data_IF_892745584882
#
_entry.id   IF_892745584882
#
_cell.length_a   1.000
_cell.length_b   1.000
_cell.length_c   1.000
_cell.angle_alpha   90.00
_cell.angle_beta   90.00
_cell.angle_gamma   90.00
#
_symmetry.space_group_name_H-M   'P 1'
#
loop_
_entity.id
_entity.type
_entity.pdbx_description
1 polymer ?
#
# COMPACT_ATOMS: atom_id res chain seq x y z
N UNK A 1 71.39 70.01 -18.57
CA UNK A 1 71.18 68.64 -19.76
C UNK A 1 69.47 68.34 -18.92
N UNK A 2 68.72 69.35 -19.32
CA UNK A 2 67.53 68.77 -20.44
C UNK A 2 66.92 67.45 -20.10
N UNK A 3 65.41 67.51 -19.75
CA UNK A 3 64.29 67.90 -20.68
C UNK A 3 64.16 66.42 -21.18
N UNK A 4 63.14 65.31 -21.17
CA UNK A 4 61.48 65.25 -20.86
C UNK A 4 60.66 64.05 -20.76
N UNK A 5 59.42 64.44 -20.12
CA UNK A 5 58.34 63.94 -20.67
C UNK A 5 56.93 63.49 -20.26
N UNK A 6 56.06 63.58 -19.28
CA UNK A 6 55.55 63.22 -18.85
C UNK A 6 54.10 62.13 -18.84
N UNK A 7 54.02 61.38 -18.33
CA UNK A 7 52.49 60.30 -17.92
C UNK A 7 51.83 60.72 -16.79
N UNK A 8 50.78 61.01 -16.93
CA UNK A 8 49.21 61.10 -16.28
C UNK A 8 48.71 60.07 -15.84
N UNK A 9 48.34 59.68 -14.28
CA UNK A 9 47.01 59.57 -14.20
C UNK A 9 46.76 58.69 -12.17
N UNK A 10 46.21 59.77 -11.78
CA UNK A 10 44.45 59.34 -10.72
C UNK A 10 44.63 58.37 -9.96
N UNK A 11 44.83 58.86 -8.70
CA UNK A 11 44.25 58.28 -7.67
C UNK A 11 43.11 58.62 -7.09
N UNK A 12 42.05 57.18 -7.40
CA UNK A 12 40.95 56.68 -7.30
C UNK A 12 40.16 56.33 -5.54
N UNK A 13 39.85 57.41 -4.75
CA UNK A 13 39.19 57.12 -3.62
C UNK A 13 38.23 56.63 -3.99
N UNK A 14 37.88 55.25 -2.85
CA UNK A 14 36.83 54.65 -3.25
C UNK A 14 36.14 54.65 -2.17
N UNK A 15 34.94 55.51 -1.97
CA UNK A 15 33.28 55.84 -1.46
C UNK A 15 32.98 54.29 -0.77
N UNK A 16 33.18 54.35 0.62
CA UNK A 16 31.95 53.13 1.01
C UNK A 16 30.81 52.97 0.55
N UNK A 17 30.36 51.95 0.27
CA UNK A 17 29.09 51.28 -0.64
C UNK A 17 27.73 51.55 0.58
N UNK A 18 26.47 52.11 0.55
CA UNK A 18 25.82 52.43 1.23
C UNK A 18 25.03 51.04 1.22
N UNK A 19 25.17 49.80 1.00
CA UNK A 19 24.10 48.16 1.14
C UNK A 19 24.48 48.06 2.26
N UNK A 20 25.75 48.24 2.62
CA UNK A 20 26.40 47.52 4.30
C UNK A 20 25.41 47.28 5.29
N UNK A 21 24.83 48.35 6.08
CA UNK A 21 24.08 48.68 6.64
C UNK A 21 22.67 48.03 6.49
N UNK A 22 22.29 48.09 5.83
CA UNK A 22 20.82 48.12 5.23
C UNK A 22 20.57 45.72 5.69
N UNK A 23 21.70 45.23 4.98
CA UNK A 23 22.02 43.85 5.39
C UNK A 23 21.76 43.54 6.54
N UNK A 24 22.61 44.36 7.32
CA UNK A 24 22.94 43.73 8.92
C UNK A 24 21.45 44.23 9.79
N UNK A 25 20.34 45.40 9.61
CA UNK A 25 19.34 45.50 10.12
C UNK A 25 18.38 43.88 9.53
N UNK A 26 18.45 43.36 8.66
CA UNK A 26 17.90 42.98 7.79
C UNK A 26 17.83 41.01 8.52
N UNK A 27 19.04 41.03 8.60
CA UNK A 27 19.28 39.56 9.06
C UNK A 27 18.76 39.91 11.12
N UNK A 28 18.83 40.90 11.48
CA UNK A 28 18.38 41.06 12.72
C UNK A 28 16.62 40.68 12.84
N UNK A 29 16.21 41.35 11.95
CA UNK A 29 14.88 41.68 12.27
C UNK A 29 14.12 40.06 11.93
N UNK A 30 15.16 39.46 10.71
CA UNK A 30 14.51 37.83 10.16
C UNK A 30 15.21 36.78 11.66
N UNK A 31 15.49 37.39 12.26
CA UNK A 31 16.00 36.30 13.61
C UNK A 31 15.08 36.51 14.41
N UNK A 32 14.83 37.80 15.08
CA UNK A 32 13.73 38.16 15.79
C UNK A 32 11.92 37.52 15.28
N UNK A 33 12.04 37.43 14.20
CA UNK A 33 10.81 36.55 13.68
C UNK A 33 10.93 35.41 13.64
N UNK A 34 12.19 34.59 13.49
CA UNK A 34 12.19 33.40 13.41
C UNK A 34 12.07 32.73 15.12
N UNK A 35 12.47 33.60 16.25
CA UNK A 35 12.63 33.07 17.64
C UNK A 35 11.05 33.20 18.21
N UNK A 36 10.36 34.38 17.31
CA UNK A 36 8.70 34.00 17.81
C UNK A 36 7.72 33.30 16.75
N UNK A 37 8.08 32.77 15.85
CA UNK A 37 7.04 31.90 15.39
C UNK A 37 7.76 30.42 15.88
N UNK A 38 9.19 30.09 16.83
CA UNK A 38 9.30 29.27 17.41
C UNK A 38 8.88 28.85 19.21
N UNK A 39 8.43 30.44 19.29
CA UNK A 39 7.33 30.21 20.40
C UNK A 39 6.32 30.34 20.61
N UNK A 40 5.72 30.80 18.97
CA UNK A 40 4.18 29.87 18.65
C UNK A 40 3.95 28.47 18.65
N UNK A 41 4.93 28.10 18.23
CA UNK A 41 4.70 26.35 17.81
C UNK A 41 4.94 25.93 18.78
N UNK A 42 5.32 26.63 20.17
CA UNK A 42 5.51 25.96 21.45
C UNK A 42 4.00 25.96 22.23
N UNK A 43 3.63 27.06 22.14
CA UNK A 43 1.79 27.15 22.66
C UNK A 43 1.28 26.42 22.00
N UNK A 44 1.26 26.25 20.68
CA UNK A 44 0.16 25.28 19.17
C UNK A 44 0.33 24.11 20.04
N UNK A 45 1.52 23.14 20.90
CA UNK A 45 1.45 22.37 21.04
C UNK A 45 1.03 21.83 22.61
N UNK A 46 -0.01 22.27 23.27
CA UNK A 46 -0.83 22.24 24.39
C UNK A 46 -2.25 21.85 24.41
N UNK A 47 -2.51 22.19 22.86
CA UNK A 47 -3.92 21.40 22.73
C UNK A 47 -4.37 19.73 23.01
N UNK A 48 -5.01 19.15 23.00
CA UNK A 48 -5.19 17.87 23.06
C UNK A 48 -5.11 17.82 21.50
N UNK A 49 -4.26 16.65 20.94
CA UNK A 49 -4.31 16.23 19.59
C UNK A 49 -5.49 15.48 19.13
N UNK A 50 -6.52 15.80 19.12
CA UNK A 50 -7.44 14.92 17.73
C UNK A 50 -7.83 15.64 16.72
N UNK A 51 -6.72 15.89 15.87
CA UNK A 51 -6.75 16.11 14.61
C UNK A 51 -5.31 15.67 13.44
N UNK A 52 -5.22 15.28 13.26
CA UNK A 52 -5.10 15.06 11.06
C UNK A 52 -5.92 13.86 10.93
N UNK A 53 -6.31 14.15 9.49
CA UNK A 53 -5.62 14.32 8.47
C UNK A 53 -5.77 15.58 7.19
N UNK A 54 -4.61 16.30 7.06
CA UNK A 54 -5.20 16.43 6.14
C UNK A 54 -3.98 15.91 4.48
N UNK A 55 -5.41 14.85 3.92
CA UNK A 55 -5.41 14.43 2.97
C UNK A 55 -6.25 15.12 2.22
N UNK A 56 -5.45 16.19 1.19
CA UNK A 56 -5.71 16.56 0.14
C UNK A 56 -6.51 15.42 -0.70
N UNK A 57 -7.91 15.67 -1.63
CA UNK A 57 -8.53 15.18 -2.10
C UNK A 57 -7.58 13.98 -3.46
N UNK A 58 -6.62 12.77 -2.55
CA UNK A 58 -6.47 12.03 -3.21
C UNK A 58 -6.98 11.10 -3.52
N UNK A 59 -7.76 9.98 -3.96
CA UNK A 59 -8.19 9.15 -4.58
C UNK A 59 -7.30 7.87 -3.40
N UNK A 60 -8.00 7.44 -2.80
CA UNK A 60 -7.81 5.96 -1.94
C UNK A 60 -7.84 5.10 -3.22
N UNK A 61 -6.94 4.78 -4.06
CA UNK A 61 -6.39 4.03 -4.60
C UNK A 61 -6.70 2.13 -4.05
N UNK A 62 -6.58 2.52 -2.43
CA UNK A 62 -6.45 1.15 -1.84
C UNK A 62 -7.53 0.91 -1.99
N UNK A 63 -8.69 1.59 -1.53
CA UNK A 63 -10.21 1.10 -2.14
C UNK A 63 -10.81 0.39 -2.88
N UNK A 64 -10.05 0.69 -3.45
CA UNK A 64 -10.57 0.36 -5.22
C UNK A 64 -9.93 -0.79 -5.25
N UNK A 65 -8.19 -1.35 -4.68
CA UNK A 65 -8.02 -3.08 -4.61
C UNK A 65 -8.36 -3.68 -3.70
N UNK A 66 -8.74 -3.36 -3.12
CA UNK A 66 -9.70 -4.18 -1.61
C UNK A 66 -11.11 -4.20 -2.57
N UNK A 67 -11.81 -3.53 -2.99
CA UNK A 67 -13.15 -3.89 -4.09
C UNK A 67 -12.78 -5.15 -4.32
N UNK A 68 -11.87 -5.17 -5.83
CA UNK A 68 -11.23 -5.96 -6.37
C UNK A 68 -11.05 -7.38 -6.04
N UNK A 69 -10.04 -7.33 -4.85
CA UNK A 69 -9.82 -8.69 -4.05
C UNK A 69 -11.26 -9.18 -3.74
N UNK A 70 -11.87 -8.26 -3.16
CA UNK A 70 -13.22 -8.82 -2.82
C UNK A 70 -14.06 -9.95 -3.47
N UNK A 71 -14.26 -8.87 -4.59
CA UNK A 71 -14.91 -9.89 -6.07
C UNK A 71 -14.35 -11.06 -6.38
N UNK A 72 -13.17 -11.05 -6.36
CA UNK A 72 -12.02 -11.95 -6.72
C UNK A 72 -12.04 -13.26 -5.59
N UNK A 73 -11.62 -13.29 -4.25
CA UNK A 73 -11.92 -14.14 -3.10
C UNK A 73 -13.84 -14.89 -3.12
N UNK A 74 -14.79 -13.70 -3.81
CA UNK A 74 -15.99 -13.93 -3.28
C UNK A 74 -16.34 -15.21 -4.77
N UNK A 75 -16.08 -14.66 -5.75
CA UNK A 75 -15.88 -15.96 -7.05
C UNK A 75 -15.24 -17.08 -6.80
N UNK A 76 -13.89 -17.11 -6.39
CA UNK A 76 -13.57 -18.31 -5.27
C UNK A 76 -14.40 -19.15 -4.34
N UNK A 77 -15.12 -18.54 -3.68
CA UNK A 77 -15.71 -18.91 -2.59
C UNK A 77 -17.28 -19.72 -3.33
N UNK A 78 -17.41 -18.86 -3.96
CA UNK A 78 -18.99 -19.41 -4.67
C UNK A 78 -18.49 -20.24 -5.41
N UNK A 79 -17.48 -20.26 -6.20
CA UNK A 79 -16.87 -21.14 -7.20
C UNK A 79 -16.68 -23.04 -5.76
N UNK A 80 -16.10 -23.25 -4.94
CA UNK A 80 -16.11 -23.73 -4.18
C UNK A 80 -17.11 -24.25 -3.39
N UNK A 81 -18.11 -23.69 -3.42
CA UNK A 81 -19.60 -24.13 -2.71
C UNK A 81 -20.20 -24.62 -3.75
N UNK A 82 -19.79 -25.19 -5.29
CA UNK A 82 -20.77 -25.34 -5.89
C UNK A 82 -22.07 -24.82 -6.41
N UNK A 83 -22.04 -23.44 -5.92
CA UNK A 83 -23.08 -22.73 -6.58
C UNK A 83 -23.52 -21.86 -7.96
N UNK A 84 -21.99 -22.41 -8.51
CA UNK A 84 -22.17 -21.96 -9.91
C UNK A 84 -22.26 -23.63 -10.54
N UNK A 85 -22.68 -23.81 -11.49
CA UNK A 85 -23.10 -24.86 -12.57
C UNK A 85 -21.43 -24.86 -13.19
N UNK A 86 -20.97 -26.20 -13.66
CA UNK A 86 -19.49 -26.36 -13.81
C UNK A 86 -18.81 -26.47 -15.46
N UNK A 87 -19.47 -24.89 -15.31
CA UNK A 87 -18.84 -24.07 -16.56
C UNK A 87 -17.55 -23.11 -16.15
N UNK A 88 -16.42 -24.33 -15.69
CA UNK A 88 -15.33 -23.58 -15.61
C UNK A 88 -14.88 -22.38 -16.67
N UNK A 89 -15.23 -22.66 -17.44
CA UNK A 89 -15.36 -21.61 -19.04
C UNK A 89 -15.42 -20.17 -18.78
N UNK A 90 -16.73 -19.89 -17.85
CA UNK A 90 -17.42 -18.72 -17.39
C UNK A 90 -16.52 -18.47 -15.96
N UNK A 91 -16.29 -19.15 -14.88
CA UNK A 91 -15.22 -18.17 -13.81
C UNK A 91 -13.75 -17.83 -14.17
N UNK A 92 -13.00 -18.09 -15.33
CA UNK A 92 -11.80 -18.06 -15.83
C UNK A 92 -11.95 -16.51 -16.38
N UNK A 93 -13.02 -16.46 -17.14
CA UNK A 93 -13.18 -15.33 -17.68
C UNK A 93 -13.86 -14.07 -16.37
N UNK A 94 -14.11 -14.49 -15.47
CA UNK A 94 -15.03 -13.55 -14.39
C UNK A 94 -13.92 -13.26 -13.09
N UNK A 95 -12.51 -13.81 -13.58
CA UNK A 95 -11.62 -13.59 -12.72
C UNK A 95 -10.34 -12.60 -13.05
N UNK A 96 -10.77 -12.05 -14.38
CA UNK A 96 -9.54 -11.10 -15.19
C UNK A 96 -10.82 -9.62 -15.03
N UNK A 97 -11.83 -9.36 -14.60
CA UNK A 97 -12.37 -8.39 -13.95
C UNK A 97 -12.29 -8.09 -12.41
N UNK A 98 -12.18 -8.54 -11.37
CA UNK A 98 -11.18 -8.10 -10.19
C UNK A 98 -9.63 -8.33 -10.39
N UNK A 99 -9.12 -8.76 -11.10
CA UNK A 99 -7.51 -8.86 -11.58
C UNK A 99 -7.39 -7.28 -12.04
N UNK A 100 -7.97 -6.58 -13.08
CA UNK A 100 -7.66 -5.41 -13.39
C UNK A 100 -8.16 -4.04 -12.45
N UNK A 101 -8.95 -4.52 -11.82
CA UNK A 101 -9.59 -3.84 -10.64
C UNK A 101 -8.29 -3.18 -9.31
N UNK A 102 -7.72 -4.49 -9.30
CA UNK A 102 -6.46 -4.60 -8.39
C UNK A 102 -5.15 -4.27 -8.81
N UNK A 103 -4.93 -4.20 -10.69
CA UNK A 103 -3.65 -4.11 -11.01
C UNK A 103 -3.82 -2.37 -11.37
N UNK A 104 -5.51 -1.87 -11.42
CA UNK A 104 -5.31 -0.41 -11.37
C UNK A 104 -4.76 0.36 -10.10
N UNK A 105 -5.62 -0.38 -9.34
CA UNK A 105 -5.39 -0.27 -7.69
C UNK A 105 -3.19 0.42 -7.43
N UNK A 106 -2.92 -1.11 -7.73
CA UNK A 106 -1.41 -0.92 -7.58
C UNK A 106 -0.76 0.10 -8.46
N UNK A 107 -0.81 0.23 -9.50
CA UNK A 107 -0.36 1.40 -10.50
C UNK A 107 -0.55 2.41 -9.48
N UNK A 108 -1.96 2.70 -8.98
CA UNK A 108 -2.06 4.19 -8.61
C UNK A 108 -1.34 4.63 -7.24
N UNK A 109 -1.38 3.60 -6.24
CA UNK A 109 -0.45 3.49 -5.27
C UNK A 109 0.96 3.73 -5.51
N UNK A 110 1.33 3.19 -6.83
CA UNK A 110 3.10 3.42 -6.82
C UNK A 110 3.19 4.85 -7.51
N UNK A 111 2.09 5.54 -7.66
CA UNK A 111 2.11 6.97 -8.12
C UNK A 111 1.88 7.93 -7.11
N UNK A 112 1.22 7.36 -5.65
CA UNK A 112 1.03 7.81 -4.25
C UNK A 112 2.46 7.56 -3.51
N UNK A 113 3.47 7.18 -4.04
CA UNK A 113 4.16 6.44 -2.96
C UNK A 113 4.08 5.26 -1.89
N UNK A 114 2.69 4.64 -1.68
CA UNK A 114 2.55 3.83 -1.19
C UNK A 114 3.15 2.46 -1.31
N UNK A 115 4.24 2.21 -1.26
CA UNK A 115 5.09 1.08 -1.39
C UNK A 115 4.38 0.09 -0.98
N UNK A 116 4.16 0.10 0.05
CA UNK A 116 3.36 -1.70 0.71
C UNK A 116 1.87 -2.03 -0.04
N UNK A 117 1.11 -1.07 -0.29
CA UNK A 117 0.32 -1.66 -0.57
C UNK A 117 -0.19 -1.77 -2.53
N UNK A 118 1.22 -1.01 -2.86
CA UNK A 118 1.58 -1.10 -4.05
C UNK A 118 2.06 -2.83 -4.51
N UNK A 119 3.02 -3.36 -3.86
CA UNK A 119 3.32 -4.44 -4.52
C UNK A 119 2.51 -5.83 -3.11
N UNK A 120 1.82 -4.95 -2.21
CA UNK A 120 1.03 -6.36 -2.52
C UNK A 120 -0.26 -6.71 -3.44
N UNK A 121 -1.01 -5.58 -3.67
CA UNK A 121 -2.24 -5.46 -4.95
C UNK A 121 -1.45 -6.25 -6.07
N UNK A 122 0.02 -5.62 -6.45
CA UNK A 122 0.31 -6.20 -7.73
C UNK A 122 0.52 -7.72 -7.55
N UNK A 123 1.07 -8.34 -6.22
CA UNK A 123 0.63 -9.88 -6.15
C UNK A 123 -0.51 -10.66 -6.25
N UNK A 124 -1.33 -9.96 -5.61
CA UNK A 124 -2.69 -10.13 -5.39
C UNK A 124 -3.31 -10.32 -7.21
N UNK A 125 -2.85 -9.44 -8.06
CA UNK A 125 -3.61 -9.18 -9.50
C UNK A 125 -2.68 -10.26 -10.10
N UNK A 126 -1.29 -10.99 -9.88
CA UNK A 126 -0.68 -11.95 -10.46
C UNK A 126 -1.22 -13.16 -10.21
N UNK A 127 -1.61 -13.60 -9.04
CA UNK A 127 -2.05 -14.63 -8.18
C UNK A 127 -3.71 -14.92 -8.99
N UNK A 128 -4.49 -14.13 -9.11
CA UNK A 128 -5.63 -14.30 -9.91
C UNK A 128 -5.56 -14.14 -11.06
N UNK A 129 -4.69 -13.81 -12.07
CA UNK A 129 -4.36 -14.08 -13.56
C UNK A 129 -3.77 -15.27 -13.64
N UNK A 130 -3.01 -15.84 -13.16
CA UNK A 130 -2.46 -17.24 -12.77
C UNK A 130 -3.07 -18.00 -12.73
N UNK A 131 -4.39 -17.89 -11.60
CA UNK A 131 -5.19 -18.79 -11.25
C UNK A 131 -6.14 -18.94 -12.42
N UNK A 132 -6.19 -17.88 -13.05
CA UNK A 132 -7.36 -17.54 -14.35
C UNK A 132 -7.12 -18.48 -15.46
N UNK A 133 -5.48 -18.53 -15.42
CA UNK A 133 -4.87 -18.97 -16.79
C UNK A 133 -4.45 -20.71 -16.25
N UNK A 134 -4.26 -20.92 -15.08
CA UNK A 134 -4.65 -22.40 -15.22
C UNK A 134 -5.71 -22.94 -14.98
N UNK A 135 -6.92 -22.68 -15.34
CA UNK A 135 -8.34 -22.38 -15.35
C UNK A 135 -8.68 -23.29 -16.91
N UNK A 136 -7.80 -22.27 -17.05
CA UNK A 136 -7.94 -21.69 -19.12
C UNK A 136 -7.26 -22.63 -19.29
N UNK A 137 -6.04 -22.76 -19.11
CA UNK A 137 -5.82 -24.28 -19.87
C UNK A 137 -6.07 -25.71 -19.74
N UNK A 138 -6.67 -25.56 -18.23
CA UNK A 138 -7.19 -27.28 -18.09
C UNK A 138 -8.51 -27.07 -18.92
N UNK A 139 -9.02 -26.19 -20.08
CA UNK A 139 -10.11 -25.85 -21.34
C UNK A 139 -9.02 -26.64 -22.53
N UNK A 140 -8.21 -25.99 -23.28
CA UNK A 140 -7.29 -26.60 -24.04
C UNK A 140 -6.99 -28.08 -23.83
N UNK A 141 -6.74 -28.37 -22.45
CA UNK A 141 -5.73 -29.72 -22.26
C UNK A 141 -6.85 -30.79 -22.38
N UNK A 142 -6.78 -32.00 -23.85
CA UNK A 142 -7.84 -33.11 -23.57
C UNK A 142 -7.24 -34.38 -22.78
N UNK A 143 -6.13 -34.40 -22.47
CA UNK A 143 -5.21 -35.23 -21.65
C UNK A 143 -5.35 -34.85 -19.95
N UNK A 144 -6.23 -36.19 -19.40
CA UNK A 144 -6.22 -35.94 -18.13
C UNK A 144 -4.70 -35.97 -17.26
N UNK A 145 -3.93 -36.58 -18.01
CA UNK A 145 -2.04 -36.50 -17.06
C UNK A 145 -1.75 -34.92 -17.24
N UNK A 146 -1.80 -34.72 -18.63
CA UNK A 146 -1.58 -32.84 -18.58
C UNK A 146 -2.14 -31.94 -17.14
N UNK A 147 -3.65 -32.22 -17.44
CA UNK A 147 -4.25 -31.72 -16.39
C UNK A 147 -3.91 -31.97 -14.79
N UNK A 148 -3.37 -32.70 -14.54
CA UNK A 148 -2.87 -33.38 -13.12
C UNK A 148 -1.48 -32.76 -12.89
N UNK A 149 -0.48 -33.10 -14.06
CA UNK A 149 0.54 -32.16 -14.44
C UNK A 149 0.83 -30.98 -13.81
N UNK A 150 -0.29 -29.91 -14.73
CA UNK A 150 -0.29 -28.88 -14.38
C UNK A 150 -0.93 -28.24 -12.75
N UNK A 151 -1.82 -28.43 -12.65
CA UNK A 151 -2.05 -29.04 -11.10
C UNK A 151 -0.90 -29.12 -9.95
N UNK A 152 -0.40 -30.11 -10.05
CA UNK A 152 1.02 -29.98 -9.66
C UNK A 152 1.91 -28.83 -9.63
N UNK A 153 1.91 -28.41 -10.62
CA UNK A 153 3.23 -27.42 -10.70
C UNK A 153 1.92 -25.85 -10.54
N UNK A 154 1.15 -25.90 -10.77
CA UNK A 154 0.30 -24.69 -10.23
C UNK A 154 0.43 -24.61 -8.45
N UNK A 155 -0.12 -26.03 -7.92
CA UNK A 155 0.18 -26.00 -6.35
C UNK A 155 1.74 -25.63 -6.20
N UNK A 156 2.60 -25.90 -6.59
CA UNK A 156 4.10 -25.65 -6.15
C UNK A 156 4.58 -24.87 -6.28
N UNK A 157 3.61 -23.15 -7.38
CA UNK A 157 4.03 -21.64 -7.49
C UNK A 157 3.05 -21.10 -6.39
N UNK A 158 1.97 -21.96 -5.74
CA UNK A 158 1.28 -21.36 -4.59
C UNK A 158 1.69 -21.54 -3.43
N UNK A 159 2.66 -22.48 -3.58
CA UNK A 159 3.95 -22.62 -2.12
C UNK A 159 4.68 -21.19 -1.61
N UNK A 160 5.08 -20.97 -2.80
CA UNK A 160 5.76 -19.56 -3.33
C UNK A 160 5.42 -18.17 -2.94
N UNK A 161 4.27 -18.18 -3.62
CA UNK A 161 2.89 -17.16 -3.35
C UNK A 161 2.79 -17.17 -1.80
N UNK A 162 2.23 -18.52 -1.27
CA UNK A 162 2.26 -18.62 0.13
C UNK A 162 3.61 -17.57 1.22
N UNK A 163 4.66 -18.38 0.78
CA UNK A 163 5.80 -17.77 1.38
C UNK A 163 6.41 -16.38 1.57
N UNK A 164 5.67 -15.82 0.36
CA UNK A 164 5.72 -14.08 0.16
C UNK A 164 4.63 -13.83 1.03
N UNK A 165 3.53 -14.23 0.77
CA UNK A 165 1.87 -13.59 1.64
C UNK A 165 2.23 -13.48 3.44
N UNK A 166 3.25 -14.48 3.71
CA UNK A 166 3.79 -14.71 4.94
C UNK A 166 4.31 -13.33 5.38
N UNK A 167 5.08 -12.89 4.44
CA UNK A 167 6.37 -11.79 4.80
C UNK A 167 4.97 -10.30 4.79
N UNK A 168 4.21 -10.38 4.12
CA UNK A 168 3.34 -9.38 4.19
C UNK A 168 2.60 -9.23 4.97
N UNK A 169 2.15 -10.18 5.54
CA UNK A 169 1.14 -10.69 6.99
C UNK A 169 2.20 -9.84 7.95
N UNK A 170 3.11 -9.93 8.32
CA UNK A 170 3.85 -9.86 9.39
C UNK A 170 4.53 -8.04 9.00
N UNK A 171 4.71 -7.47 7.55
CA UNK A 171 4.75 -5.77 7.58
C UNK A 171 3.43 -5.64 8.20
N UNK A 172 1.89 -5.85 7.53
CA UNK A 172 0.77 -5.58 8.16
C UNK A 172 0.34 -5.45 9.56
N UNK A 173 1.41 -6.23 10.53
CA UNK A 173 1.34 -5.91 12.07
C UNK A 173 1.26 -3.83 12.22
N UNK A 174 2.03 -3.28 11.57
CA UNK A 174 2.26 -1.75 11.36
C UNK A 174 1.21 -1.08 10.98
N UNK A 175 -0.16 -1.96 10.17
CA UNK A 175 -0.46 -1.06 9.31
C UNK A 175 -1.89 -0.42 10.21
N UNK A 176 -3.06 -1.48 9.78
CA UNK A 176 -4.53 -1.36 10.66
C UNK A 176 -5.01 -2.55 10.88
N UNK A 177 -5.66 -3.28 11.90
CA UNK A 177 -6.56 -4.59 12.53
C UNK A 177 -6.57 -5.10 11.60
N UNK A 178 -7.66 -4.27 10.37
CA UNK A 178 -8.28 -5.07 9.24
C UNK A 178 -7.94 -5.40 8.52
N UNK A 179 -6.38 -4.60 7.93
CA UNK A 179 -5.44 -5.69 6.65
C UNK A 179 -5.06 -5.72 7.24
N UNK A 180 -4.31 -6.42 8.36
CA UNK A 180 -3.58 -8.00 9.46
C UNK A 180 -4.90 -8.87 9.10
N UNK A 181 -5.86 -9.03 9.61
CA UNK A 181 -7.10 -10.01 9.14
C UNK A 181 -7.19 -10.24 8.20
N UNK A 182 -7.46 -9.57 6.98
CA UNK A 182 -7.36 -9.57 5.67
C UNK A 182 -6.55 -10.77 4.94
N UNK A 183 -5.20 -9.91 5.32
CA UNK A 183 -3.67 -10.66 4.79
C UNK A 183 -3.32 -12.13 5.69
N UNK A 184 -4.19 -11.98 7.07
CA UNK A 184 -4.11 -13.44 7.74
C UNK A 184 -4.87 -15.09 7.21
N UNK A 185 -6.20 -14.00 6.49
CA UNK A 185 -7.52 -15.31 6.23
C UNK A 185 -6.88 -15.28 4.98
N UNK A 186 -5.91 -14.34 4.20
CA UNK A 186 -5.24 -14.55 3.04
C UNK A 186 -4.63 -16.00 3.10
N UNK A 187 -3.87 -15.73 3.66
CA UNK A 187 -2.90 -16.94 3.92
C UNK A 187 -3.38 -18.25 4.18
N UNK A 188 -4.51 -18.31 5.10
CA UNK A 188 -5.10 -19.43 5.10
C UNK A 188 -5.86 -19.75 4.14
N UNK A 189 -6.32 -18.88 2.85
CA UNK A 189 -6.96 -19.37 2.30
C UNK A 189 -6.35 -19.94 0.89
N UNK A 190 -5.20 -19.30 0.87
CA UNK A 190 -4.13 -20.14 -0.10
C UNK A 190 -3.62 -21.56 0.28
N UNK A 191 -3.32 -21.54 1.27
CA UNK A 191 -3.13 -22.99 1.69
C UNK A 191 -4.25 -23.97 1.93
N UNK A 192 -5.27 -23.86 1.95
CA UNK A 192 -5.98 -24.51 1.56
C UNK A 192 -6.55 -24.66 0.19
N UNK A 193 -6.20 -23.90 -0.73
CA UNK A 193 -6.11 -23.77 -2.00
C UNK A 193 -4.73 -24.72 -2.49
N UNK A 194 -3.55 -24.33 -1.90
CA UNK A 194 -2.96 -25.77 -2.43
C UNK A 194 -3.17 -27.33 -1.88
N UNK A 195 -3.51 -27.70 -0.99
CA UNK A 195 -4.09 -28.57 -0.63
C UNK A 195 -5.47 -29.35 -1.89
N UNK A 196 -6.10 -28.39 -1.68
CA UNK A 196 -6.83 -28.42 -3.12
C UNK A 196 -6.41 -28.51 -4.57
N UNK A 197 -5.31 -28.19 -4.97
CA UNK A 197 -4.57 -28.44 -6.27
C UNK A 197 -3.68 -29.60 -6.31
N UNK A 198 -3.08 -29.56 -5.04
CA UNK A 198 -1.96 -30.87 -4.70
C UNK A 198 -2.34 -31.97 -4.30
N UNK A 199 -3.62 -31.93 -3.54
CA UNK A 199 -4.02 -33.25 -2.59
C UNK A 199 -5.49 -33.58 -2.98
N UNK A 200 -6.24 -32.80 -3.71
CA UNK A 200 -7.61 -32.60 -4.12
C UNK A 200 -8.12 -32.47 -2.65
N UNK A 201 -7.72 -32.12 -2.02
CA UNK A 201 -8.52 -31.94 -0.54
C UNK A 201 -9.84 -30.96 -0.91
N UNK A 202 -11.08 -31.26 0.07
CA UNK A 202 -12.38 -30.77 -0.45
C UNK A 202 -12.49 -29.49 -0.68
N UNK A 203 -13.06 -29.18 -1.62
CA UNK A 203 -12.77 -27.55 -1.90
C UNK A 203 -13.50 -26.37 -1.07
N UNK A 204 -14.51 -26.96 -0.47
CA UNK A 204 -15.47 -26.50 0.80
C UNK A 204 -14.70 -25.83 1.14
N UNK A 205 -13.37 -26.37 1.96
CA UNK A 205 -12.02 -25.92 2.67
C UNK A 205 -12.10 -24.41 2.10
N UNK A 206 -11.36 -24.15 1.27
CA UNK A 206 -11.02 -23.31 0.13
C UNK A 206 -12.23 -22.27 0.40
N UNK A 207 -13.45 -22.07 0.09
CA UNK A 207 -14.65 -21.67 0.31
C UNK A 207 -14.90 -20.69 1.61
N UNK A 208 -14.63 -21.31 2.72
CA UNK A 208 -14.55 -20.36 4.24
C UNK A 208 -13.68 -19.42 4.30
N UNK A 209 -12.60 -19.46 4.76
CA UNK A 209 -11.78 -18.50 3.86
C UNK A 209 -12.08 -17.43 3.07
N UNK A 210 -11.92 -17.97 1.89
CA UNK A 210 -12.45 -17.24 0.83
C UNK A 210 -13.45 -15.84 0.87
N UNK A 211 -14.42 -16.50 1.61
CA UNK A 211 -15.93 -15.96 1.89
C UNK A 211 -14.81 -14.78 3.25
N UNK A 212 -14.74 -15.24 4.55
CA UNK A 212 -13.77 -14.50 5.07
C UNK A 212 -13.41 -12.85 4.41
N UNK A 213 -12.29 -13.48 3.77
CA UNK A 213 -11.35 -12.38 2.91
C UNK A 213 -12.18 -11.64 2.47
N UNK A 214 -13.29 -12.46 1.40
CA UNK A 214 -14.19 -11.19 1.11
C UNK A 214 -15.20 -10.27 1.73
N UNK A 215 -15.49 -10.62 2.81
CA UNK A 215 -16.32 -9.72 3.87
C UNK A 215 -15.20 -8.53 4.42
N UNK A 216 -13.75 -9.12 4.58
CA UNK A 216 -13.23 -7.98 5.22
C UNK A 216 -12.61 -7.00 4.37
N UNK A 217 -12.19 -7.56 3.02
CA UNK A 217 -12.00 -6.74 2.15
C UNK A 217 -13.16 -5.40 1.66
N UNK A 218 -14.18 -6.04 1.78
CA UNK A 218 -15.64 -5.15 0.85
C UNK A 218 -15.57 -4.19 2.50
N UNK A 219 -15.42 -4.46 4.18
CA UNK A 219 -15.72 -3.90 4.93
C UNK A 219 -14.42 -3.11 5.20
N UNK A 220 -13.42 -3.26 4.67
CA UNK A 220 -12.34 -2.34 4.64
C UNK A 220 -12.16 -1.51 3.13
N UNK A 221 -12.79 -1.87 2.21
CA UNK A 221 -13.09 -0.99 0.66
C UNK A 221 -14.25 0.23 1.23
N UNK A 222 -15.18 -0.21 2.10
CA UNK A 222 -16.21 0.61 2.41
C UNK A 222 -15.76 1.89 3.74
N UNK A 223 -14.59 1.50 4.40
CA UNK A 223 -14.51 2.35 5.46
C UNK A 223 -14.07 2.92 4.88
N UNK A 224 -12.82 2.96 4.08
CA UNK A 224 -12.16 4.06 2.98
C UNK A 224 -12.53 4.68 2.77
N UNK A 225 -13.29 4.16 2.05
CA UNK A 225 -14.24 5.57 1.09
C UNK A 225 -15.20 6.15 2.06
N UNK A 226 -15.90 5.80 2.87
CA UNK A 226 -16.78 6.45 3.52
C UNK A 226 -16.20 7.56 4.08
N UNK A 227 -14.89 6.77 5.08
CA UNK A 227 -14.42 7.90 5.82
C UNK A 227 -13.18 9.36 5.44
N UNK A 228 -12.93 9.02 3.84
CA UNK A 228 -12.87 9.79 3.14
C UNK A 228 -14.03 11.09 2.56
N UNK A 229 -14.64 10.58 2.20
CA UNK A 229 -16.04 11.61 1.71
C UNK A 229 -16.35 12.20 3.58
N UNK A 230 -16.77 11.56 4.17
CA UNK A 230 -17.02 12.11 5.85
C UNK A 230 -16.25 13.14 6.41
N UNK A 231 -14.95 12.97 6.11
CA UNK A 231 -13.71 13.76 6.58
C UNK A 231 -13.29 13.42 8.07
N UNK A 232 -14.09 12.57 8.46
CA UNK A 232 -13.98 11.81 9.88
C UNK A 232 -14.52 10.46 10.30
N UNK A 233 -13.57 9.97 10.80
CA UNK A 233 -13.62 8.39 11.53
C UNK A 233 -15.01 8.00 11.93
N UNK A 234 -15.99 7.30 10.54
CA UNK A 234 -17.02 6.66 11.00
C UNK A 234 -16.71 5.47 11.66
N UNK A 235 -16.20 4.70 10.19
CA UNK A 235 -16.07 3.32 10.31
C UNK A 235 -14.17 3.18 11.14
N UNK A 236 -14.21 1.99 12.25
CA UNK A 236 -13.26 2.20 12.89
C UNK A 236 -12.23 0.98 12.22
N UNK A 237 -11.02 1.56 11.41
CA UNK A 237 -10.47 0.83 10.67
C UNK A 237 -9.11 -0.05 12.23
N UNK A 238 -9.29 -0.18 12.88
CA UNK A 238 -8.64 -0.34 14.37
C UNK A 238 -7.04 0.55 14.18
N UNK A 239 -6.77 0.43 15.12
CA UNK A 239 -5.76 1.03 15.34
C UNK A 239 -4.40 0.19 14.89
N UNK A 240 -3.01 0.30 14.92
CA UNK A 240 -2.10 -0.56 14.49
C UNK A 240 -1.70 -1.39 15.60
N UNK A 241 -1.46 -2.92 15.64
CA UNK A 241 -1.70 -3.77 16.47
C UNK A 241 -0.13 -3.55 16.96
N UNK A 242 0.61 -3.31 16.38
CA UNK A 242 2.47 -3.18 16.88
C UNK A 242 2.90 -2.21 16.21
N UNK A 243 2.90 -1.39 17.18
CA UNK A 243 3.82 0.01 17.17
C UNK A 243 5.46 -0.36 17.19
N UNK A 244 6.48 -0.22 16.47
CA UNK A 244 7.50 -1.09 16.39
C UNK A 244 8.26 0.00 16.87
N UNK A 245 8.10 1.58 16.84
CA UNK A 245 8.88 2.57 17.70
C UNK A 245 8.61 2.40 18.84
N UNK A 246 7.25 2.18 19.42
CA UNK A 246 7.21 2.04 21.01
C UNK A 246 8.02 0.69 21.31
N UNK A 247 8.00 -0.45 20.78
CA UNK A 247 9.27 -1.47 20.99
C UNK A 247 10.65 -1.40 21.08
N UNK A 248 11.12 -0.22 20.03
CA UNK A 248 12.98 0.18 20.03
C UNK A 248 12.95 1.01 21.35
N UNK A 249 11.82 1.93 21.54
CA UNK A 249 12.04 2.84 22.64
C UNK A 249 11.72 2.11 24.22
N UNK A 250 11.13 0.95 24.30
CA UNK A 250 10.98 0.11 24.92
C UNK A 250 12.83 -0.65 25.66
N UNK A 251 13.22 -1.16 24.39
CA UNK A 251 14.42 -1.52 24.41
C UNK A 251 15.48 -0.55 24.73
N UNK A 252 15.53 0.65 23.82
CA UNK A 252 16.42 1.10 24.04
C UNK A 252 16.20 2.44 25.84
N UNK A 253 15.41 1.75 26.69
CA UNK A 253 15.01 2.65 27.68
C UNK A 253 16.18 1.33 28.66
N UNK A 254 15.88 0.39 28.58
CA UNK A 254 16.54 -1.05 29.01
C UNK A 254 17.62 -1.31 29.16
N UNK A 255 18.48 -0.98 28.17
CA UNK A 255 20.25 -0.52 28.02
C UNK A 255 20.25 1.04 28.67
#
# INVERSE_FOLDING_TARGET
MENELNLESDDFISEPDPNYESAKNEKTNSRKRYSKSQNQSKKIQKIPLIMKPKREGKLEATSLGLIGSSFGYLAIAMASFGMTDEDVKKLSVFMFFPSLLTLIAAILDFRVKHNFGACLFFLVTLFFFSLALSWMMGLWSSSQKAVEAKDKVFASFLIAILVFMIFFTLFALQLTQVQFWFLFWMDIAIFFLILNFGYRFNSILVGIPCLMVSILSSYASLALMYNHEAKREFFPLGQALFDWKKFIVLFRKKN
#
